data_IF_960535217486
#
_entry.id   IF_960535217486
#
_cell.length_a   1.000
_cell.length_b   1.000
_cell.length_c   1.000
_cell.angle_alpha   90.00
_cell.angle_beta   90.00
_cell.angle_gamma   90.00
#
_symmetry.space_group_name_H-M   'P 1'
#
loop_
_entity.id
_entity.type
_entity.pdbx_description
1 polymer ?
#
# COMPACT_ATOMS: atom_id res chain seq x y z
N UNK A 1 17.76 0.46 27.06
CA UNK A 1 17.71 0.69 25.70
C UNK A 1 17.69 -0.27 25.06
N UNK A 2 16.41 -0.34 23.93
CA UNK A 2 15.87 -1.19 23.02
C UNK A 2 16.73 -1.82 22.18
N UNK A 3 17.10 -2.91 21.75
CA UNK A 3 17.75 -3.36 20.61
C UNK A 3 17.10 -3.79 19.61
N UNK A 4 17.25 -3.68 18.12
CA UNK A 4 16.74 -4.61 17.22
C UNK A 4 17.19 -4.97 16.01
N UNK A 5 17.04 -5.74 15.81
CA UNK A 5 17.37 -6.39 14.00
C UNK A 5 16.95 -6.17 12.60
N UNK A 6 16.64 -5.97 12.02
CA UNK A 6 16.53 -5.36 10.36
C UNK A 6 17.24 -6.03 9.39
N UNK A 7 16.18 -6.97 8.44
CA UNK A 7 17.72 -6.90 6.87
C UNK A 7 16.32 -7.37 6.26
N UNK A 8 16.50 -7.21 4.89
CA UNK A 8 15.26 -7.19 3.69
C UNK A 8 16.37 -7.80 2.33
N UNK A 9 15.62 -8.04 1.65
CA UNK A 9 16.05 -7.65 -0.25
C UNK A 9 15.14 -6.79 -0.55
N UNK A 10 15.46 -5.84 -1.28
CA UNK A 10 14.36 -5.01 -2.61
C UNK A 10 14.84 -5.44 -4.12
N UNK A 11 14.11 -5.80 -4.58
CA UNK A 11 13.82 -5.68 -6.18
C UNK A 11 13.12 -4.87 -6.91
N UNK A 12 13.71 -4.61 -7.80
CA UNK A 12 12.90 -3.52 -8.83
C UNK A 12 13.42 -3.68 -10.16
N UNK A 13 12.21 -4.42 -10.95
CA UNK A 13 12.28 -4.81 -12.54
C UNK A 13 11.39 -3.92 -13.28
N UNK A 14 12.27 -3.74 -14.47
CA UNK A 14 11.63 -2.80 -15.19
C UNK A 14 11.90 -3.46 -16.55
N UNK A 15 10.49 -3.69 -17.48
CA UNK A 15 10.27 -4.75 -18.96
C UNK A 15 9.67 -4.00 -19.32
N UNK A 16 10.37 -4.12 -21.19
CA UNK A 16 9.19 -3.68 -22.40
C UNK A 16 9.07 -5.09 -22.89
N UNK A 17 8.07 -5.53 -23.21
CA UNK A 17 8.04 -6.70 -23.68
C UNK A 17 7.60 -6.29 -25.22
N UNK A 18 7.09 -5.43 -25.49
CA UNK A 18 7.17 -4.99 -27.06
C UNK A 18 6.58 -3.23 -26.92
N UNK A 19 6.85 -2.88 -28.17
CA UNK A 19 6.35 -1.23 -28.25
C UNK A 19 4.86 -1.11 -27.13
N UNK A 20 4.50 -1.66 -27.36
CA UNK A 20 2.98 -1.38 -26.88
C UNK A 20 2.94 -1.89 -25.58
N UNK A 21 3.80 -2.45 -24.73
CA UNK A 21 3.52 -3.34 -23.63
C UNK A 21 4.35 -3.10 -22.68
N UNK A 22 4.57 -2.68 -22.02
CA UNK A 22 5.80 -2.41 -20.12
C UNK A 22 5.39 -2.76 -19.26
N UNK A 23 5.91 -2.97 -18.39
CA UNK A 23 5.79 -3.68 -17.07
C UNK A 23 6.73 -3.23 -15.78
N UNK A 24 6.77 -2.65 -14.79
CA UNK A 24 7.37 -2.99 -13.60
C UNK A 24 6.95 -3.66 -12.30
N UNK A 25 8.01 -4.16 -11.46
CA UNK A 25 7.98 -4.73 -10.54
C UNK A 25 8.58 -4.44 -9.43
N UNK A 26 8.72 -3.45 -8.00
CA UNK A 26 9.18 -3.69 -7.15
C UNK A 26 8.14 -4.18 -6.15
N UNK A 27 9.36 -5.16 -5.45
CA UNK A 27 9.31 -6.27 -4.06
C UNK A 27 10.02 -5.46 -3.14
N UNK A 28 9.62 -5.33 -1.84
CA UNK A 28 10.40 -5.65 -0.53
C UNK A 28 10.16 -6.55 0.76
N UNK A 29 10.98 -7.41 1.11
CA UNK A 29 10.96 -8.18 1.88
C UNK A 29 11.75 -8.04 2.85
N UNK A 30 11.12 -8.07 3.96
CA UNK A 30 11.74 -6.85 5.14
C UNK A 30 10.80 -8.78 6.43
N UNK A 31 12.57 -8.63 6.90
CA UNK A 31 12.34 -9.01 8.51
C UNK A 31 12.97 -8.10 9.34
N UNK A 32 11.97 -7.95 10.48
CA UNK A 32 12.50 -6.94 12.01
C UNK A 32 12.22 -8.15 12.92
N UNK A 33 12.73 -7.77 14.08
CA UNK A 33 12.86 -8.61 15.48
C UNK A 33 13.39 -7.53 16.61
N UNK A 34 12.54 -7.48 17.39
CA UNK A 34 13.01 -6.70 19.08
C UNK A 34 13.91 -7.83 19.53
N UNK A 35 15.16 -7.34 19.90
CA UNK A 35 15.71 -8.40 20.45
C UNK A 35 16.60 -8.31 22.02
N UNK A 36 16.06 -7.28 22.20
CA UNK A 36 16.73 -7.23 23.82
C UNK A 36 15.78 -5.92 24.38
N UNK A 37 14.85 -5.63 25.13
CA UNK A 37 13.80 -4.55 25.73
C UNK A 37 13.79 -4.81 27.23
N UNK A 38 14.49 -4.06 27.99
CA UNK A 38 14.57 -4.47 29.66
C UNK A 38 13.20 -4.23 29.71
N UNK A 39 12.56 -3.13 29.69
CA UNK A 39 11.40 -2.37 30.23
C UNK A 39 10.37 -3.26 29.47
N UNK A 40 10.43 -3.89 28.60
CA UNK A 40 9.08 -4.45 27.33
C UNK A 40 10.26 -6.11 27.03
N UNK A 41 9.96 -6.76 28.08
CA UNK A 41 10.78 -8.12 27.53
C UNK A 41 9.78 -8.96 26.86
N UNK A 42 8.23 -8.62 26.82
CA UNK A 42 7.20 -9.38 26.40
C UNK A 42 6.74 -9.28 24.82
N UNK A 43 8.28 -8.24 24.37
CA UNK A 43 8.26 -7.86 22.80
C UNK A 43 9.55 -8.58 22.13
N UNK A 44 10.12 -9.00 23.12
CA UNK A 44 11.37 -9.67 22.37
C UNK A 44 10.96 -11.11 21.60
N UNK A 45 11.79 -10.78 20.28
CA UNK A 45 11.07 -12.27 18.97
C UNK A 45 10.26 -11.73 18.35
N UNK A 46 9.44 -10.34 18.47
CA UNK A 46 8.43 -9.76 17.75
C UNK A 46 9.06 -9.06 17.03
N UNK A 47 8.16 -8.86 15.91
CA UNK A 47 8.33 -7.76 14.69
C UNK A 47 8.26 -6.98 15.04
N UNK A 48 8.81 -5.44 14.54
CA UNK A 48 9.02 -4.25 15.03
C UNK A 48 7.51 -3.64 14.60
N UNK A 49 6.78 -2.53 15.04
CA UNK A 49 5.85 -2.07 14.65
C UNK A 49 5.85 -0.59 13.67
N UNK A 50 4.84 -0.74 12.11
CA UNK A 50 4.82 -0.63 11.08
C UNK A 50 6.19 -0.95 9.90
N UNK A 51 6.36 -2.04 10.12
CA UNK A 51 6.96 -3.17 9.50
C UNK A 51 6.27 -4.24 8.92
N UNK A 52 5.37 -4.33 7.78
CA UNK A 52 5.43 -5.34 6.96
C UNK A 52 6.39 -5.54 6.35
N UNK A 53 5.94 -7.65 6.47
CA UNK A 53 6.81 -8.40 5.90
C UNK A 53 7.26 -8.17 4.44
N UNK A 54 6.45 -8.19 3.79
CA UNK A 54 5.99 -8.00 2.00
C UNK A 54 5.47 -6.73 1.87
N UNK A 55 6.24 -5.93 1.05
CA UNK A 55 5.12 -4.90 0.18
C UNK A 55 5.80 -4.99 -1.07
N UNK A 56 4.69 -4.91 -2.10
CA UNK A 56 4.99 -4.68 -3.34
C UNK A 56 3.91 -3.65 -4.27
N UNK A 57 4.38 -3.13 -5.92
CA UNK A 57 3.93 -2.69 -6.19
C UNK A 57 4.33 -3.11 -8.05
N UNK A 58 3.31 -3.23 -8.59
CA UNK A 58 3.23 -4.12 -9.95
C UNK A 58 2.35 -2.87 -11.06
N UNK A 59 2.85 -2.43 -11.68
CA UNK A 59 2.82 -2.15 -12.78
C UNK A 59 2.26 -2.41 -14.37
N UNK A 60 1.51 -2.25 -14.93
CA UNK A 60 1.49 -2.77 -16.35
C UNK A 60 1.20 -1.00 -17.50
N UNK A 61 1.82 -0.91 -18.39
CA UNK A 61 1.51 -0.06 -19.57
C UNK A 61 1.43 -0.52 -20.69
N UNK A 62 0.17 -0.41 -21.59
CA UNK A 62 -0.33 -1.00 -22.30
C UNK A 62 -0.89 0.09 -23.38
N UNK A 63 -0.43 0.26 -24.88
CA UNK A 63 -0.92 1.05 -25.52
C UNK A 63 -1.79 0.19 -26.51
N UNK A 64 -2.85 0.25 -26.44
CA UNK A 64 -3.80 -0.81 -27.53
C UNK A 64 -4.14 -0.11 -28.78
N UNK A 65 -3.62 1.11 -28.75
CA UNK A 65 -3.63 2.13 -30.43
C UNK A 65 -2.79 3.51 -29.97
N UNK A 66 -2.68 3.65 -31.05
CA UNK A 66 -2.13 5.03 -31.04
C UNK A 66 -2.09 6.17 -30.57
N UNK A 67 -3.52 6.30 -30.51
CA UNK A 67 -3.91 6.97 -29.14
C UNK A 67 -4.54 7.12 -28.29
N UNK A 68 -4.41 5.74 -27.54
CA UNK A 68 -4.76 5.09 -26.41
C UNK A 68 -3.57 4.44 -25.31
N UNK A 69 -3.96 4.46 -23.88
CA UNK A 69 -3.00 4.21 -23.16
C UNK A 69 -3.73 3.38 -21.88
N UNK A 70 -3.36 2.33 -21.23
CA UNK A 70 -4.11 1.72 -20.56
C UNK A 70 -3.02 1.30 -19.45
N UNK A 71 -3.38 2.01 -18.27
CA UNK A 71 -2.09 1.40 -17.09
C UNK A 71 -3.37 1.43 -15.82
N UNK A 72 -2.91 -0.21 -15.56
CA UNK A 72 -2.83 -0.47 -13.91
C UNK A 72 -1.92 -1.24 -13.20
N UNK A 73 -2.16 -0.58 -12.10
CA UNK A 73 -1.07 -0.45 -11.03
C UNK A 73 -1.75 -1.95 -9.64
N UNK A 74 -0.91 -2.11 -9.44
CA UNK A 74 -1.36 -3.10 -8.10
C UNK A 74 -0.35 -2.72 -6.97
N UNK A 75 -0.65 -2.17 -5.78
CA UNK A 75 0.06 -2.21 -4.58
C UNK A 75 -0.58 -2.51 -3.39
N UNK A 76 0.34 -3.51 -2.88
CA UNK A 76 0.59 -4.12 -1.58
C UNK A 76 0.95 -4.45 -0.41
N UNK A 77 0.63 -4.55 0.64
CA UNK A 77 1.48 -5.05 1.87
C UNK A 77 0.82 -6.23 2.70
N UNK A 78 1.71 -6.68 3.54
CA UNK A 78 1.10 -7.80 4.40
C UNK A 78 1.17 -6.77 5.74
N UNK A 79 -0.16 -7.42 6.61
CA UNK A 79 -0.06 -7.10 7.75
C UNK A 79 1.40 -7.07 8.92
N UNK A 80 1.33 -5.98 9.39
CA UNK A 80 2.01 -5.15 10.55
C UNK A 80 1.03 -4.63 11.92
N UNK A 81 2.48 -4.84 12.63
CA UNK A 81 1.99 -4.15 14.20
C UNK A 81 1.39 -2.81 13.94
N UNK A 82 0.48 -2.21 14.93
CA UNK A 82 0.91 -1.04 14.86
C UNK A 82 1.70 0.22 15.82
N UNK A 83 1.82 -0.51 16.61
CA UNK A 83 2.51 -0.15 17.86
C UNK A 83 3.26 -1.17 18.98
N UNK A 84 4.01 -0.73 19.60
CA UNK A 84 4.80 -1.28 20.10
C UNK A 84 4.05 -1.66 21.99
N UNK A 85 3.33 -0.81 22.00
CA UNK A 85 2.51 -0.69 23.21
C UNK A 85 1.27 -2.03 23.32
N UNK A 86 1.22 -2.53 22.15
CA UNK A 86 -0.07 -3.63 21.77
C UNK A 86 0.09 -4.66 21.06
N UNK A 87 -0.34 -5.68 20.74
CA UNK A 87 -0.33 -6.50 19.75
C UNK A 87 -0.95 -6.56 18.09
N UNK A 88 -2.39 -5.66 18.90
CA UNK A 88 -3.02 -5.18 17.69
C UNK A 88 -2.00 -5.19 15.97
N UNK A 89 -2.78 -5.48 15.15
CA UNK A 89 -1.99 -6.03 14.07
C UNK A 89 -3.47 -5.02 12.76
N UNK A 90 -2.77 -4.81 11.58
CA UNK A 90 -3.57 -4.51 10.43
C UNK A 90 -3.78 -6.00 9.49
N UNK A 91 -4.45 -5.85 9.06
CA UNK A 91 -4.63 -6.88 7.75
C UNK A 91 -3.74 -6.79 6.39
N UNK A 92 -3.70 -7.50 5.74
CA UNK A 92 -2.72 -7.39 4.60
C UNK A 92 -3.89 -6.66 3.14
N UNK A 93 -3.39 -5.97 2.74
CA UNK A 93 -4.39 -5.33 1.47
C UNK A 93 -3.97 -5.43 0.01
N UNK A 94 -4.17 -5.69 -0.77
CA UNK A 94 -4.04 -4.82 -2.20
C UNK A 94 -5.34 -4.18 -3.00
N UNK A 95 -4.17 -2.90 -3.61
CA UNK A 95 -4.94 -1.69 -3.86
C UNK A 95 -4.85 -1.80 -5.63
N UNK A 96 -5.98 -1.56 -6.40
CA UNK A 96 -5.78 -2.09 -7.60
C UNK A 96 -6.25 -0.72 -8.14
N UNK A 97 -5.73 -0.23 -9.09
CA UNK A 97 -5.69 1.71 -9.70
C UNK A 97 -5.88 1.13 -11.12
N UNK A 98 -6.72 1.61 -11.99
CA UNK A 98 -6.31 1.84 -13.40
C UNK A 98 -6.69 3.28 -13.70
N UNK A 99 -6.31 3.59 -15.18
CA UNK A 99 -6.51 4.80 -15.60
C UNK A 99 -5.99 3.93 -17.48
N UNK A 100 -7.45 4.65 -17.97
CA UNK A 100 -7.37 4.53 -19.33
C UNK A 100 -7.62 6.03 -19.88
N UNK A 101 -6.59 6.69 -20.89
CA UNK A 101 -6.43 7.52 -21.44
C UNK A 101 -6.73 7.23 -23.02
N UNK A 102 -7.48 8.43 -24.00
CA UNK A 102 -7.21 8.46 -25.33
C UNK A 102 -6.78 9.94 -26.03
N UNK A 103 -6.42 10.05 -26.60
CA UNK A 103 -5.38 10.81 -27.16
C UNK A 103 -6.53 11.71 -29.03
N UNK A 104 -6.86 12.53 -28.82
CA UNK A 104 -7.94 13.15 -30.12
C UNK A 104 -7.67 14.99 -30.28
N UNK A 105 -6.35 14.72 -31.37
CA UNK A 105 -6.43 15.94 -31.83
C UNK A 105 -5.75 16.70 -30.55
N UNK A 106 -5.96 17.95 -30.46
CA UNK A 106 -5.32 19.00 -28.91
C UNK A 106 -6.18 18.02 -27.45
N UNK A 107 -6.92 17.10 -27.45
CA UNK A 107 -7.62 16.72 -26.26
C UNK A 107 -7.33 15.26 -25.79
N UNK A 108 -6.92 15.90 -24.60
CA UNK A 108 -6.87 14.12 -23.83
C UNK A 108 -8.28 13.78 -22.85
N UNK A 109 -8.62 12.61 -23.12
CA UNK A 109 -9.91 12.56 -22.36
C UNK A 109 -9.06 11.15 -21.32
N UNK A 110 -9.67 10.96 -20.17
CA UNK A 110 -8.99 9.90 -18.99
C UNK A 110 -10.04 9.21 -18.44
N UNK A 111 -10.46 8.30 -18.20
CA UNK A 111 -11.36 8.07 -17.11
C UNK A 111 -9.97 6.79 -15.84
N UNK A 112 -10.54 7.12 -14.97
CA UNK A 112 -9.63 6.47 -13.67
C UNK A 112 -10.35 6.15 -12.47
N UNK A 113 -9.88 4.86 -12.13
CA UNK A 113 -10.56 4.51 -10.84
C UNK A 113 -9.12 4.64 -9.84
N UNK A 114 -9.38 4.74 -8.52
CA UNK A 114 -8.20 4.66 -7.57
C UNK A 114 -8.89 3.23 -6.61
N UNK A 115 -8.50 2.28 -5.79
CA UNK A 115 -8.89 1.19 -5.56
C UNK A 115 -10.40 0.74 -5.81
N UNK A 116 -9.99 0.33 -7.23
CA UNK A 116 -10.99 -0.29 -7.73
C UNK A 116 -12.21 -1.67 -7.77
N UNK A 117 -11.59 -2.14 -6.63
CA UNK A 117 -12.48 -3.43 -5.70
C UNK A 117 -12.82 -2.70 -4.66
N UNK A 118 -12.64 -1.46 -4.30
CA UNK A 118 -13.15 -0.88 -2.65
C UNK A 118 -12.81 -1.64 -1.47
N UNK A 119 -11.50 -1.89 -1.59
CA UNK A 119 -10.76 -2.57 -0.34
C UNK A 119 -10.91 -1.90 0.77
N UNK A 120 -11.49 -2.31 2.03
CA UNK A 120 -11.54 -1.64 3.05
C UNK A 120 -10.12 -2.13 3.73
N UNK A 121 -9.32 -1.23 3.70
CA UNK A 121 -7.90 -1.31 4.77
C UNK A 121 -7.42 -0.39 5.41
N UNK A 122 -6.76 -0.52 6.73
CA UNK A 122 -6.22 0.40 7.60
C UNK A 122 -4.73 0.41 7.80
N UNK A 123 -4.52 1.75 7.83
CA UNK A 123 -3.00 2.64 7.61
C UNK A 123 -2.81 2.76 9.00
N UNK A 124 -2.79 2.64 9.51
CA UNK A 124 -2.73 2.81 11.31
C UNK A 124 -3.84 2.30 12.44
N UNK A 125 -3.58 1.90 13.65
CA UNK A 125 -4.08 1.65 14.35
C UNK A 125 -4.07 2.03 16.10
N UNK A 126 -4.46 2.48 16.53
CA UNK A 126 -4.35 3.09 18.07
C UNK A 126 -5.29 2.32 19.40
N UNK A 127 -4.48 1.69 20.29
CA UNK A 127 -5.77 0.96 21.02
C UNK A 127 -5.38 1.43 22.79
N UNK A 128 -6.38 1.93 23.16
CA UNK A 128 -6.42 3.03 24.47
C UNK A 128 -7.69 2.98 24.63
N UNK A 129 -8.33 3.69 26.36
CA UNK A 129 -9.35 3.47 26.28
C UNK A 129 -9.85 5.24 26.22
N UNK A 130 -11.12 5.38 25.36
CA UNK A 130 -11.07 6.87 25.50
C UNK A 130 -13.00 6.84 25.73
N UNK A 131 -13.48 5.82 25.55
CA UNK A 131 -15.29 6.24 25.86
C UNK A 131 -15.37 5.83 27.47
N UNK A 132 -16.07 7.04 28.01
CA UNK A 132 -16.96 7.15 29.25
C UNK A 132 -18.32 6.08 29.34
N UNK A 133 -18.38 4.93 30.44
CA UNK A 133 -17.69 5.67 31.71
C UNK A 133 -16.55 5.00 31.70
N UNK A 134 -16.50 3.40 31.57
CA UNK A 134 -15.73 2.64 31.85
C UNK A 134 -14.00 2.95 31.44
N UNK A 135 -13.97 3.66 30.32
CA UNK A 135 -12.56 3.94 29.38
C UNK A 135 -12.15 2.49 28.87
N UNK A 136 -12.50 1.68 28.73
CA UNK A 136 -11.93 0.26 28.13
C UNK A 136 -11.43 0.54 27.12
N UNK A 137 -10.07 -0.11 27.48
CA UNK A 137 -9.36 -0.41 25.70
C UNK A 137 -9.85 -0.69 24.88
N UNK A 138 -9.85 -0.04 23.41
CA UNK A 138 -10.66 -0.25 22.20
C UNK A 138 -9.84 0.23 21.45
N UNK A 139 -9.50 -0.97 20.15
CA UNK A 139 -8.90 -0.62 18.93
C UNK A 139 -9.62 0.90 18.31
N UNK A 140 -8.55 1.67 18.06
CA UNK A 140 -9.38 2.71 16.64
C UNK A 140 -8.51 2.54 15.41
N UNK A 141 -9.32 2.40 14.42
CA UNK A 141 -8.10 2.58 13.14
C UNK A 141 -8.42 3.61 12.05
N UNK A 142 -7.48 4.02 11.68
CA UNK A 142 -7.81 4.66 10.28
C UNK A 142 -7.34 3.93 9.37
N UNK A 143 -8.45 4.28 8.53
CA UNK A 143 -8.58 3.36 7.53
C UNK A 143 -8.19 4.34 6.18
N UNK A 144 -7.90 3.57 5.01
CA UNK A 144 -7.15 4.82 3.80
C UNK A 144 -8.51 4.87 2.82
N UNK A 145 -8.33 5.26 1.69
CA UNK A 145 -9.26 5.99 1.10
C UNK A 145 -9.84 4.84 0.27
N UNK A 146 -11.75 4.90 -0.03
CA UNK A 146 -12.34 4.27 -0.33
C UNK A 146 -11.83 4.35 -1.94
N UNK A 147 -12.99 3.26 -2.41
CA UNK A 147 -13.24 3.64 -4.13
C UNK A 147 -13.18 4.93 -4.79
N UNK A 148 -12.22 5.77 -5.94
CA UNK A 148 -12.69 6.73 -6.39
C UNK A 148 -12.57 6.96 -7.47
N UNK A 149 -13.40 6.98 -8.46
CA UNK A 149 -13.76 6.90 -9.56
C UNK A 149 -14.10 8.45 -10.33
N UNK A 150 -13.48 8.87 -11.32
CA UNK A 150 -12.95 10.46 -11.94
C UNK A 150 -12.83 10.23 -13.59
N UNK A 151 -13.18 11.17 -14.15
CA UNK A 151 -13.03 11.69 -15.36
C UNK A 151 -11.41 13.12 -15.33
N UNK A 152 -11.40 12.93 -16.38
CA UNK A 152 -10.13 14.40 -16.78
C UNK A 152 -10.68 14.38 -18.19
N UNK A 153 -10.36 15.64 -18.39
CA UNK A 153 -10.70 16.14 -19.87
C UNK A 153 -9.14 17.33 -19.85
N UNK A 154 -8.66 17.48 -20.63
CA UNK A 154 -6.98 17.97 -20.75
C UNK A 154 -7.40 18.77 -22.22
N UNK A 155 -6.99 19.86 -22.86
CA UNK A 155 -6.85 20.36 -23.60
C UNK A 155 -5.55 21.51 -23.99
N UNK A 156 -4.72 21.24 -25.09
CA UNK A 156 -3.43 21.74 -25.21
C UNK A 156 -3.31 22.55 -26.15
N UNK A 157 -2.94 24.27 -25.66
CA UNK A 157 -3.15 24.84 -26.64
C UNK A 157 -2.21 25.26 -27.97
#
# INVERSE_FOLDING_TARGET
>A
AAEGVNYGLELNLNTVFSENLSAFVNLGLLKTEIKNWESRPDLEGRAQAHAPTNSYSIGLNYIPFNNAYLNLNFTGKSGFYYSDSHNNKSDSYLLTNVNFGYELNDWTFEIWARNLFDEYYATRGFYFGNEAPDFVDTLYERHGDPRHLGLSVRYDF
#
